data_IF_460899184683
#
_entry.id   IF_460899184683
#
_cell.length_a   1.000
_cell.length_b   1.000
_cell.length_c   1.000
_cell.angle_alpha   90.00
_cell.angle_beta   90.00
_cell.angle_gamma   90.00
#
_symmetry.space_group_name_H-M   'P 1'
#
loop_
_entity.id
_entity.type
_entity.pdbx_description
1 polymer ?
#
# COMPACT_ATOMS: atom_id res chain seq x y z
N UNK A 1 0.02 10.29 -30.04
CA UNK A 1 -0.09 8.96 -30.14
C UNK A 1 -0.25 8.73 -28.82
N UNK A 2 -0.99 7.99 -28.81
CA UNK A 2 -1.53 7.40 -26.93
C UNK A 2 -0.76 6.28 -26.61
N UNK A 3 0.00 5.75 -26.14
CA UNK A 3 0.35 4.30 -26.12
C UNK A 3 0.00 3.79 -24.94
N UNK A 4 -0.86 2.62 -25.70
CA UNK A 4 -1.52 1.53 -24.70
C UNK A 4 -0.65 0.36 -24.54
N UNK A 5 -0.51 0.03 -22.87
CA UNK A 5 0.05 -0.82 -22.26
C UNK A 5 -0.80 -1.91 -21.66
N UNK A 6 -0.73 -3.37 -21.86
CA UNK A 6 -1.49 -4.40 -21.15
C UNK A 6 -0.81 -4.50 -19.42
N UNK A 7 -0.77 -4.45 -18.31
CA UNK A 7 -0.44 -4.48 -17.44
C UNK A 7 -1.33 -5.52 -16.60
N UNK A 8 -0.58 -6.31 -15.51
CA UNK A 8 -1.17 -7.15 -14.82
C UNK A 8 -1.19 -7.12 -13.41
N UNK A 9 -2.26 -7.08 -12.82
CA UNK A 9 -3.04 -6.48 -11.02
C UNK A 9 -3.34 -7.71 -10.66
N UNK A 10 -2.42 -7.92 -9.28
CA UNK A 10 -3.71 -8.59 -8.12
C UNK A 10 -4.43 -7.89 -7.81
N UNK A 11 -6.05 -8.41 -7.53
CA UNK A 11 -6.83 -7.29 -6.77
C UNK A 11 -7.25 -8.08 -5.67
N UNK A 12 -7.32 -7.44 -4.28
CA UNK A 12 -7.20 -7.38 -3.15
C UNK A 12 -8.35 -6.51 -2.72
N UNK A 13 -9.77 -6.41 -1.97
CA UNK A 13 -10.14 -5.81 -1.41
C UNK A 13 -10.67 -4.64 -2.42
N UNK A 14 -10.49 -4.47 -3.68
CA UNK A 14 -10.90 -2.85 -4.45
C UNK A 14 -9.52 -2.65 -4.50
N UNK A 15 -8.23 -3.26 -4.08
CA UNK A 15 -6.49 -2.84 -3.88
C UNK A 15 -6.28 -3.53 -4.97
N UNK A 16 -5.29 -2.46 -5.85
CA UNK A 16 -4.49 -2.99 -6.94
C UNK A 16 -3.27 -3.22 -6.98
N UNK A 17 -2.60 -4.52 -7.06
CA UNK A 17 -1.05 -4.60 -6.42
C UNK A 17 -0.54 -5.12 -7.96
N UNK A 18 0.67 -4.90 -8.65
CA UNK A 18 1.62 -4.93 -9.19
C UNK A 18 2.02 -6.37 -8.90
N UNK A 19 1.65 -7.24 -10.21
CA UNK A 19 1.96 -8.39 -10.08
C UNK A 19 3.54 -8.98 -9.66
N UNK A 20 4.66 -8.34 -10.23
CA UNK A 20 5.77 -8.38 -9.99
C UNK A 20 6.66 -8.29 -8.81
N UNK A 21 5.97 -7.81 -7.28
CA UNK A 21 6.69 -7.56 -6.73
C UNK A 21 6.15 -8.35 -5.48
N UNK A 22 6.84 -8.36 -4.33
CA UNK A 22 6.34 -9.22 -3.25
C UNK A 22 5.39 -8.40 -2.28
N UNK A 23 4.53 -9.07 -1.81
CA UNK A 23 4.16 -8.53 -0.64
C UNK A 23 3.61 -9.35 0.60
N UNK A 24 3.32 -8.79 1.51
CA UNK A 24 2.90 -9.32 2.70
C UNK A 24 1.49 -9.35 2.95
N UNK A 25 1.02 -10.14 3.03
CA UNK A 25 -0.52 -10.18 3.10
C UNK A 25 -0.91 -10.18 4.51
N UNK A 26 -0.24 -10.65 5.54
CA UNK A 26 -1.06 -10.83 7.29
C UNK A 26 -0.38 -11.96 8.09
N UNK A 27 -0.79 -11.74 8.92
CA UNK A 27 -0.37 -12.79 10.08
C UNK A 27 -2.42 -13.41 9.96
N UNK A 28 -2.11 -14.82 9.19
CA UNK A 28 -3.16 -15.67 9.40
C UNK A 28 -3.22 -16.60 10.62
N UNK A 29 -4.66 -16.25 11.25
CA UNK A 29 -4.63 -17.09 12.67
C UNK A 29 -5.33 -18.12 12.53
N UNK A 30 -5.55 -18.52 11.22
CA UNK A 30 -6.46 -19.55 10.81
C UNK A 30 -5.95 -20.66 9.83
N UNK A 31 -3.99 -20.69 10.07
CA UNK A 31 -3.78 -21.90 9.54
C UNK A 31 -3.49 -22.76 10.89
N UNK A 32 -4.47 -23.94 10.72
CA UNK A 32 -4.43 -24.97 11.83
C UNK A 32 -3.24 -25.93 11.30
N UNK A 33 -2.58 -26.05 12.45
CA UNK A 33 -1.46 -27.11 12.47
C UNK A 33 -1.81 -28.10 12.96
N UNK A 34 -1.91 -29.20 12.59
CA UNK A 34 -2.88 -30.47 13.19
C UNK A 34 -0.86 -31.54 13.63
N UNK A 35 -1.09 -31.35 14.84
CA UNK A 35 0.42 -32.46 15.22
C UNK A 35 -0.28 -33.05 16.88
N UNK A 36 0.99 -33.49 17.80
CA UNK A 36 0.21 -34.26 18.82
C UNK A 36 -0.84 -33.46 20.16
N UNK A 37 -0.86 -32.02 19.66
CA UNK A 37 -1.57 -30.58 20.46
C UNK A 37 -1.78 -30.28 19.62
N UNK A 38 -3.14 -29.61 19.56
CA UNK A 38 -3.83 -28.81 18.09
C UNK A 38 -3.52 -27.75 19.16
N UNK A 39 -2.17 -26.91 18.55
CA UNK A 39 -1.57 -25.51 18.75
C UNK A 39 -2.28 -24.74 17.59
N UNK A 40 -2.72 -23.35 17.59
CA UNK A 40 -2.80 -22.06 16.73
C UNK A 40 -1.20 -21.77 16.49
N UNK A 41 -1.11 -21.97 15.59
CA UNK A 41 0.73 -21.28 14.95
C UNK A 41 0.50 -19.91 13.96
N UNK A 42 1.55 -19.04 14.20
CA UNK A 42 0.79 -17.76 13.83
C UNK A 42 2.34 -17.67 12.64
N UNK A 43 1.76 -18.31 11.29
CA UNK A 43 2.62 -18.36 10.35
C UNK A 43 2.64 -16.77 9.71
N UNK A 44 3.39 -16.48 9.08
CA UNK A 44 3.69 -15.42 8.05
C UNK A 44 4.12 -15.35 6.15
N UNK A 45 2.81 -15.03 6.09
CA UNK A 45 2.47 -15.60 4.67
C UNK A 45 2.55 -14.01 3.64
N UNK A 46 3.45 -14.58 2.76
CA UNK A 46 4.11 -13.91 1.63
C UNK A 46 3.28 -13.65 0.54
N UNK A 47 2.81 -13.39 -0.93
CA UNK A 47 2.56 -13.27 -1.73
C UNK A 47 3.78 -13.01 -2.81
N UNK A 48 4.20 -13.48 -3.83
CA UNK A 48 5.24 -13.56 -4.86
C UNK A 48 4.47 -14.60 -6.11
N UNK A 49 4.44 -13.44 -6.85
CA UNK A 49 3.95 -13.99 -8.08
C UNK A 49 2.24 -14.86 -8.17
N UNK A 50 1.39 -13.83 -7.13
CA UNK A 50 0.25 -14.29 -7.12
C UNK A 50 0.11 -15.99 -6.31
N UNK A 51 1.39 -16.35 -5.87
CA UNK A 51 1.54 -17.74 -4.70
C UNK A 51 1.95 -17.03 -3.25
N UNK A 52 0.84 -18.16 -2.51
CA UNK A 52 1.27 -17.90 -1.68
C UNK A 52 2.09 -18.52 -0.71
N UNK A 53 3.32 -17.74 0.02
CA UNK A 53 4.85 -18.73 -0.11
C UNK A 53 4.70 -18.45 1.66
N UNK A 54 5.18 -19.37 2.79
CA UNK A 54 5.49 -19.17 3.75
C UNK A 54 6.77 -20.43 4.45
N UNK A 55 7.46 -19.98 5.13
CA UNK A 55 9.04 -20.29 5.69
C UNK A 55 8.34 -21.60 6.17
N UNK A 56 8.48 -22.93 5.66
CA UNK A 56 8.53 -24.04 6.29
C UNK A 56 9.86 -24.04 7.22
N UNK A 57 10.73 -23.95 7.88
CA UNK A 57 11.64 -23.66 9.34
C UNK A 57 10.26 -22.88 10.60
N UNK A 58 9.13 -22.35 9.89
CA UNK A 58 8.46 -21.78 10.77
C UNK A 58 7.45 -23.08 11.31
N UNK A 59 7.33 -23.97 10.54
CA UNK A 59 6.48 -24.71 10.94
C UNK A 59 7.20 -26.29 11.80
N UNK A 60 6.86 -26.41 13.64
CA UNK A 60 7.32 -27.50 14.16
C UNK A 60 7.65 -28.74 13.00
N UNK A 61 8.65 -29.61 13.01
CA UNK A 61 8.90 -31.21 12.62
C UNK A 61 7.18 -31.98 12.67
N UNK A 62 6.55 -32.69 12.57
CA UNK A 62 5.56 -33.18 12.83
C UNK A 62 4.35 -33.34 12.72
N UNK A 63 4.43 -31.58 11.97
CA UNK A 63 3.01 -30.78 11.89
C UNK A 63 2.48 -30.64 10.19
N UNK A 64 1.02 -30.74 10.49
CA UNK A 64 0.49 -30.79 8.75
C UNK A 64 -0.11 -29.10 8.43
N UNK A 65 0.18 -28.84 7.44
CA UNK A 65 -0.84 -27.30 7.46
C UNK A 65 -1.51 -27.61 6.96
N UNK A 66 -3.22 -27.37 7.31
CA UNK A 66 -3.99 -26.96 6.69
C UNK A 66 -5.01 -25.60 6.77
N UNK A 67 -5.20 -25.18 5.87
CA UNK A 67 -5.89 -24.05 5.13
C UNK A 67 -7.37 -24.24 5.54
N UNK A 68 -8.27 -23.91 6.56
CA UNK A 68 -9.84 -23.85 6.85
C UNK A 68 -10.01 -22.88 7.33
N UNK A 69 -11.56 -22.38 6.52
CA UNK A 69 -12.36 -21.47 6.88
C UNK A 69 -12.41 -20.68 7.77
N UNK A 70 -12.87 -19.96 8.34
CA UNK A 70 -13.25 -19.27 9.87
C UNK A 70 -14.57 -20.18 9.83
N UNK A 71 -14.81 -21.11 11.02
CA UNK A 71 -15.92 -21.58 11.42
C UNK A 71 -15.80 -23.30 11.23
N UNK A 72 -14.94 -23.59 10.37
CA UNK A 72 -14.49 -25.32 10.17
C UNK A 72 -14.30 -26.05 11.38
N UNK A 73 -14.78 -26.83 11.79
CA UNK A 73 -14.29 -28.01 12.99
C UNK A 73 -13.55 -28.76 12.02
N UNK A 74 -12.86 -29.14 11.74
CA UNK A 74 -11.97 -30.48 10.57
C UNK A 74 -12.52 -31.63 11.08
N UNK A 75 -12.21 -32.90 10.71
CA UNK A 75 -12.50 -34.15 10.61
C UNK A 75 -11.28 -34.25 11.36
N UNK A 76 -11.75 -35.09 12.10
CA UNK A 76 -10.17 -36.27 13.13
C UNK A 76 -9.03 -36.68 12.09
N UNK A 77 -8.43 -36.12 11.87
CA UNK A 77 -7.35 -36.38 11.35
C UNK A 77 -6.14 -37.48 12.26
N UNK A 78 -5.50 -38.43 11.63
CA UNK A 78 -4.96 -39.40 12.36
C UNK A 78 -3.48 -39.12 12.49
N UNK A 79 -2.54 -39.28 12.74
CA UNK A 79 -1.29 -38.71 13.19
C UNK A 79 -0.33 -39.56 11.43
N UNK A 80 0.14 -38.63 11.06
CA UNK A 80 1.16 -38.28 10.22
C UNK A 80 2.51 -38.46 10.76
N UNK A 81 3.72 -39.66 10.50
CA UNK A 81 4.86 -39.55 10.53
C UNK A 81 5.91 -39.24 9.35
N UNK A 82 5.90 -37.91 9.24
CA UNK A 82 7.03 -37.69 7.95
C UNK A 82 7.82 -36.51 8.23
N UNK A 83 9.40 -36.66 8.06
CA UNK A 83 9.92 -35.88 8.05
C UNK A 83 10.06 -34.30 7.43
N UNK A 84 9.02 -34.73 6.43
CA UNK A 84 8.67 -33.05 5.67
C UNK A 84 7.02 -32.58 6.22
N UNK A 85 6.73 -31.45 5.97
CA UNK A 85 5.20 -31.33 5.90
C UNK A 85 4.30 -31.79 5.10
N UNK A 86 3.20 -32.57 5.73
CA UNK A 86 2.35 -33.39 4.97
C UNK A 86 0.93 -32.25 4.79
N UNK A 87 0.47 -31.76 3.27
CA UNK A 87 -0.47 -30.60 3.08
C UNK A 87 -2.26 -31.59 2.89
N UNK A 88 -2.41 -31.06 3.71
CA UNK A 88 -3.56 -31.83 3.59
C UNK A 88 -4.89 -31.41 2.51
N UNK A 89 -5.07 -31.64 1.60
CA UNK A 89 -5.86 -30.73 0.40
C UNK A 89 -7.16 -31.05 0.95
N UNK A 90 -7.62 -30.01 0.93
CA UNK A 90 -9.46 -29.59 1.19
C UNK A 90 -9.93 -29.33 -0.21
N UNK A 91 -10.90 -29.90 -0.72
CA UNK A 91 -11.96 -29.29 -1.93
C UNK A 91 -11.43 -28.01 -2.32
N UNK A 92 -10.77 -27.47 -1.66
CA UNK A 92 -10.17 -25.51 -1.85
C UNK A 92 -8.99 -25.06 -2.09
N UNK A 93 -8.26 -26.36 -2.45
CA UNK A 93 -6.80 -25.64 -2.72
C UNK A 93 -6.93 -26.66 -4.43
N UNK A 94 -6.08 -25.89 -5.21
CA UNK A 94 -6.16 -26.83 -6.52
C UNK A 94 -4.75 -27.72 -6.70
N UNK A 95 -3.32 -26.86 -6.19
CA UNK A 95 -2.45 -27.26 -6.60
C UNK A 95 -1.47 -26.86 -4.64
N UNK A 96 -0.80 -27.50 -4.45
CA UNK A 96 -0.08 -27.74 -3.38
C UNK A 96 1.52 -28.56 -3.61
N UNK A 97 2.98 -27.72 -3.62
CA UNK A 97 3.81 -28.19 -4.22
C UNK A 97 5.39 -27.69 -3.18
N UNK A 98 5.81 -28.33 -2.85
CA UNK A 98 7.19 -28.09 -2.27
C UNK A 98 8.23 -27.93 -3.34
N UNK A 99 8.64 -26.45 -3.55
CA UNK A 99 9.51 -26.10 -4.04
C UNK A 99 11.20 -26.73 -3.82
N UNK A 100 11.70 -26.56 -2.85
CA UNK A 100 12.82 -26.96 -2.04
C UNK A 100 12.70 -27.27 -0.42
N UNK A 101 13.23 -28.12 0.25
CA UNK A 101 13.31 -27.84 1.69
C UNK A 101 12.61 -27.11 2.71
N UNK A 102 12.83 -25.87 2.28
CA UNK A 102 12.19 -24.58 3.28
C UNK A 102 11.15 -24.07 2.73
N UNK A 103 10.56 -23.83 1.93
CA UNK A 103 9.30 -23.00 0.35
C UNK A 103 8.16 -24.22 0.36
N UNK A 104 6.88 -24.06 0.91
CA UNK A 104 6.11 -24.68 0.17
C UNK A 104 5.29 -23.38 -0.31
N UNK A 105 4.37 -23.84 -1.60
CA UNK A 105 3.66 -23.38 -2.50
C UNK A 105 1.89 -24.02 -2.34
N UNK A 106 1.34 -22.75 -2.38
CA UNK A 106 -0.45 -23.23 -2.14
C UNK A 106 -0.88 -22.44 -3.01
N UNK A 107 -1.91 -22.97 -3.96
CA UNK A 107 -2.79 -22.75 -4.63
C UNK A 107 -4.47 -22.91 -4.56
N UNK A 108 -5.18 -21.59 -3.87
CA UNK A 108 -6.20 -22.16 -3.39
C UNK A 108 -7.23 -22.32 -4.63
N UNK A 109 -8.03 -23.49 -4.89
CA UNK A 109 -9.40 -23.38 -5.85
C UNK A 109 -10.83 -21.94 -6.05
N UNK A 110 -10.23 -21.46 -4.63
CA UNK A 110 -10.78 -20.08 -4.47
C UNK A 110 -9.91 -19.28 -3.73
N UNK A 111 -9.14 -18.62 -4.46
CA UNK A 111 -8.71 -17.71 -4.74
C UNK A 111 -9.02 -16.45 -4.17
N UNK A 112 -9.19 -15.58 -2.67
CA UNK A 112 -9.71 -14.31 -2.73
C UNK A 112 -8.70 -13.20 -3.28
N UNK A 113 -7.74 -13.73 -4.01
CA UNK A 113 -7.08 -12.41 -4.88
C UNK A 113 -7.65 -13.02 -6.54
N UNK A 114 -8.02 -12.03 -7.40
CA UNK A 114 -8.10 -11.89 -8.64
C UNK A 114 -6.98 -11.30 -9.22
N UNK A 115 -7.09 -11.90 -10.03
CA UNK A 115 -5.77 -11.68 -11.20
C UNK A 115 -6.45 -10.86 -12.45
N UNK A 116 -6.44 -9.73 -12.47
CA UNK A 116 -6.76 -8.60 -13.77
C UNK A 116 -5.89 -8.51 -14.41
N UNK A 117 -5.99 -8.68 -15.83
CA UNK A 117 -5.25 -7.99 -17.04
C UNK A 117 -6.16 -6.41 -17.27
N UNK A 118 -5.63 -5.31 -17.17
CA UNK A 118 -6.29 -3.87 -17.89
C UNK A 118 -5.26 -3.76 -18.91
N UNK A 119 -5.84 -3.35 -20.00
CA UNK A 119 -5.60 -2.38 -20.65
C UNK A 119 -5.54 -0.87 -20.24
N UNK A 120 -3.96 0.39 -20.28
CA UNK A 120 -4.26 1.26 -19.49
C UNK A 120 -3.17 2.36 -20.32
N UNK A 121 -4.21 3.31 -20.62
CA UNK A 121 -3.50 4.13 -21.62
C UNK A 121 -2.35 5.19 -20.56
N UNK A 122 -1.21 5.13 -21.14
CA UNK A 122 0.00 5.84 -20.46
C UNK A 122 -0.13 7.05 -20.87
N UNK A 123 -0.11 7.75 -19.49
CA UNK A 123 -0.12 9.70 -19.48
C UNK A 123 1.36 9.91 -18.44
N UNK A 124 2.50 10.51 -19.87
CA UNK A 124 3.80 10.68 -19.22
C UNK A 124 3.57 12.22 -18.47
N UNK A 125 2.03 12.74 -18.18
CA UNK A 125 2.44 13.87 -17.03
C UNK A 125 2.11 13.24 -15.76
N UNK A 126 1.90 12.46 -15.41
CA UNK A 126 2.04 11.62 -14.16
C UNK A 126 3.28 11.64 -13.28
N UNK A 127 3.57 12.25 -13.10
CA UNK A 127 5.03 12.13 -12.63
C UNK A 127 4.57 11.79 -10.67
N UNK A 128 5.47 10.85 -10.30
CA UNK A 128 5.15 10.66 -8.80
C UNK A 128 6.68 10.29 -7.97
N UNK A 129 6.59 10.37 -6.52
CA UNK A 129 8.13 10.14 -5.92
C UNK A 129 6.88 9.46 -4.39
N UNK A 130 7.11 8.58 -4.52
CA UNK A 130 6.49 7.37 -3.32
C UNK A 130 7.71 6.99 -2.23
N UNK A 131 7.31 7.49 -0.95
CA UNK A 131 8.49 7.27 0.07
C UNK A 131 7.75 6.31 1.30
N UNK A 132 8.68 5.54 1.49
CA UNK A 132 8.62 4.57 2.75
C UNK A 132 9.86 4.94 4.06
N UNK A 133 9.42 4.95 4.78
CA UNK A 133 10.46 4.70 5.82
C UNK A 133 10.23 3.71 6.79
N UNK A 134 11.09 2.32 7.05
CA UNK A 134 10.36 1.37 7.48
C UNK A 134 12.00 1.53 8.55
N UNK A 135 12.32 2.17 9.18
CA UNK A 135 13.34 2.69 10.03
C UNK A 135 13.59 1.59 11.25
N UNK A 136 12.82 1.09 11.21
CA UNK A 136 12.44 0.02 11.75
C UNK A 136 11.78 -1.27 11.76
N UNK A 137 11.50 -3.07 11.53
CA UNK A 137 10.78 -3.66 11.48
C UNK A 137 9.29 -3.42 11.77
N UNK A 138 9.05 -2.54 12.60
CA UNK A 138 8.02 -2.38 13.42
C UNK A 138 6.87 -1.34 12.31
N UNK A 139 7.25 -0.75 12.14
CA UNK A 139 6.93 -0.29 10.71
C UNK A 139 6.42 -1.41 9.11
N UNK A 140 5.52 -2.53 9.67
CA UNK A 140 5.36 -3.11 8.42
C UNK A 140 5.20 -3.27 7.54
N UNK A 141 3.63 -1.91 7.61
CA UNK A 141 2.97 -1.32 6.56
C UNK A 141 3.59 -0.88 5.58
N UNK A 142 4.26 -0.11 5.65
CA UNK A 142 5.42 1.09 4.87
C UNK A 142 5.73 0.28 3.24
N UNK A 143 5.61 -0.94 3.21
CA UNK A 143 6.53 -1.53 2.07
C UNK A 143 5.12 -1.81 0.98
N UNK A 144 4.06 -2.13 1.55
CA UNK A 144 2.78 -2.64 1.24
C UNK A 144 1.89 -1.51 0.66
N UNK A 145 2.06 -0.44 1.45
CA UNK A 145 2.02 0.87 1.11
C UNK A 145 2.07 1.46 -0.05
N UNK A 146 2.83 1.12 -0.30
CA UNK A 146 4.12 1.92 -1.40
C UNK A 146 3.49 1.45 -2.44
N UNK A 147 3.57 -0.28 -2.39
CA UNK A 147 2.96 -0.80 -3.66
C UNK A 147 2.28 -0.83 -3.72
N UNK A 148 1.17 -0.31 -3.08
CA UNK A 148 -0.59 -0.44 -3.23
C UNK A 148 -0.59 0.74 -4.09
N UNK A 149 -0.09 2.01 -3.26
CA UNK A 149 0.38 3.57 -4.24
C UNK A 149 0.81 3.37 -5.84
N UNK A 150 2.00 2.55 -5.84
CA UNK A 150 2.32 2.04 -6.94
C UNK A 150 1.48 1.73 -7.88
N UNK A 151 0.64 0.40 -7.44
CA UNK A 151 -0.16 0.14 -8.40
C UNK A 151 -1.47 0.94 -8.69
N UNK A 152 -2.01 1.54 -7.91
CA UNK A 152 -3.09 2.32 -8.45
C UNK A 152 -2.51 3.25 -9.62
N UNK A 153 -1.19 4.09 -9.18
CA UNK A 153 -0.64 5.26 -10.53
C UNK A 153 -0.74 4.60 -11.44
N UNK A 154 0.26 3.47 -11.76
CA UNK A 154 0.23 2.41 -12.99
C UNK A 154 -1.03 2.40 -13.53
N UNK A 155 -1.98 1.80 -12.59
CA UNK A 155 -3.48 1.19 -13.25
C UNK A 155 -4.07 2.38 -13.92
N UNK A 156 -3.73 3.70 -13.65
CA UNK A 156 -4.09 5.27 -13.91
C UNK A 156 -3.11 5.70 -15.26
N UNK A 157 -2.51 4.99 -15.59
CA UNK A 157 -1.27 5.29 -16.72
C UNK A 157 0.29 6.06 -16.11
N UNK A 158 0.34 5.99 -14.98
CA UNK A 158 1.84 6.74 -14.88
C UNK A 158 2.39 5.78 -15.33
N UNK A 159 3.69 5.77 -16.14
CA UNK A 159 4.63 5.75 -16.71
C UNK A 159 6.22 5.03 -15.69
N UNK A 160 6.81 3.53 -15.79
CA UNK A 160 7.22 3.50 -14.44
C UNK A 160 8.67 4.13 -14.21
N UNK A 161 9.27 5.16 -16.14
CA UNK A 161 10.00 5.88 -15.06
C UNK A 161 9.80 7.05 -14.85
N UNK A 162 8.65 7.36 -14.43
CA UNK A 162 8.02 8.79 -14.10
C UNK A 162 7.44 8.78 -12.47
N UNK A 163 7.74 7.29 -11.93
CA UNK A 163 7.43 6.83 -10.80
C UNK A 163 8.76 6.95 -9.60
N UNK A 164 9.38 7.64 -9.18
CA UNK A 164 10.21 7.46 -8.18
C UNK A 164 9.90 6.58 -7.02
N UNK A 165 10.82 5.48 -6.30
CA UNK A 165 10.07 5.02 -5.47
C UNK A 165 11.34 4.74 -4.46
N UNK A 166 11.55 5.45 -3.16
CA UNK A 166 12.60 5.75 -1.85
C UNK A 166 11.81 4.66 -1.01
N UNK A 167 12.64 3.45 -0.58
CA UNK A 167 12.14 2.46 0.71
C UNK A 167 13.30 2.52 1.58
N UNK A 168 12.89 2.40 2.80
CA UNK A 168 14.22 1.79 3.78
C UNK A 168 15.31 2.42 3.89
N UNK A 169 16.49 2.17 3.82
CA UNK A 169 17.74 2.62 3.55
C UNK A 169 17.70 3.94 2.89
N UNK A 170 17.42 3.67 1.65
CA UNK A 170 16.77 4.73 0.43
C UNK A 170 16.38 5.81 0.62
N UNK A 171 15.16 5.68 1.69
CA UNK A 171 14.22 6.95 2.04
C UNK A 171 15.30 7.73 3.34
N UNK A 172 16.10 8.13 2.97
CA UNK A 172 17.24 8.99 3.30
C UNK A 172 16.84 10.77 2.65
N UNK A 173 17.20 11.50 3.85
CA UNK A 173 17.00 13.00 3.61
C UNK A 173 17.24 13.60 1.73
N UNK A 174 18.94 13.53 2.17
CA UNK A 174 19.29 13.48 1.10
C UNK A 174 18.44 13.08 -0.51
N UNK A 175 18.51 11.52 -0.39
CA UNK A 175 17.93 11.17 -1.77
C UNK A 175 16.32 11.49 -1.69
N UNK A 176 15.27 12.14 -0.91
CA UNK A 176 14.18 12.51 -0.65
C UNK A 176 14.10 14.01 -1.52
N UNK A 177 15.36 14.82 -1.29
CA UNK A 177 15.43 16.02 -1.91
C UNK A 177 16.22 15.78 -2.97
N UNK A 178 16.95 15.33 -3.35
CA UNK A 178 17.15 14.73 -4.75
C UNK A 178 16.44 14.23 -5.66
N UNK A 179 15.58 13.66 -5.29
CA UNK A 179 14.42 12.92 -6.08
C UNK A 179 13.23 14.08 -6.32
N UNK A 180 13.05 14.95 -5.31
CA UNK A 180 11.95 16.35 -5.33
C UNK A 180 12.92 17.40 -6.25
N UNK A 181 13.89 17.41 -6.43
CA UNK A 181 14.63 18.58 -7.37
C UNK A 181 14.63 18.08 -8.64
N UNK A 182 14.74 16.31 -8.72
CA UNK A 182 14.57 16.27 -10.49
C UNK A 182 13.16 16.06 -10.77
N UNK A 183 12.16 15.98 -9.93
CA UNK A 183 10.86 15.84 -10.18
C UNK A 183 10.61 17.37 -10.59
N UNK A 184 11.33 18.25 -10.10
CA UNK A 184 11.04 19.67 -10.25
C UNK A 184 11.46 20.37 -11.38
N UNK A 185 12.59 19.47 -11.69
CA UNK A 185 13.34 19.81 -12.97
C UNK A 185 12.49 19.56 -14.35
N UNK A 186 11.74 18.11 -14.07
CA UNK A 186 10.93 17.55 -14.66
C UNK A 186 9.76 18.04 -14.74
N UNK A 187 8.97 19.13 -14.17
CA UNK A 187 7.99 19.19 -13.94
C UNK A 187 6.95 20.17 -15.11
N UNK A 188 6.28 20.11 -15.47
CA UNK A 188 5.46 21.21 -16.12
C UNK A 188 3.67 21.53 -15.98
N UNK A 189 3.41 22.98 -16.43
CA UNK A 189 2.51 23.43 -15.70
C UNK A 189 0.91 22.11 -16.37
N UNK A 190 1.03 21.08 -17.26
CA UNK A 190 0.19 20.46 -17.47
C UNK A 190 0.06 19.33 -16.83
N UNK A 191 1.56 18.97 -15.77
CA UNK A 191 1.24 17.80 -14.79
C UNK A 191 0.64 17.55 -14.00
N UNK A 192 0.47 16.37 -13.52
CA UNK A 192 0.03 15.95 -11.75
C UNK A 192 1.29 15.12 -11.09
N UNK A 193 1.63 15.80 -10.36
CA UNK A 193 2.86 16.26 -9.48
C UNK A 193 2.14 15.29 -8.13
N UNK A 194 2.56 13.99 -8.01
CA UNK A 194 2.28 13.31 -6.65
C UNK A 194 3.56 12.82 -5.70
N UNK A 195 2.97 13.16 -4.51
CA UNK A 195 4.53 12.91 -3.21
C UNK A 195 3.91 12.40 -2.31
N UNK A 196 3.88 11.26 -2.61
CA UNK A 196 3.32 10.14 -1.23
C UNK A 196 4.74 10.08 -0.42
N UNK A 197 3.99 10.06 1.09
CA UNK A 197 5.00 10.12 2.33
C UNK A 197 4.17 8.86 3.21
N UNK A 198 4.61 7.61 3.23
CA UNK A 198 4.17 6.77 4.27
C UNK A 198 5.16 6.35 5.33
N UNK A 199 5.21 6.31 6.56
CA UNK A 199 6.19 7.27 7.73
C UNK A 199 5.73 7.34 8.89
N UNK A 200 6.81 6.71 9.99
CA UNK A 200 6.33 8.10 11.55
C UNK A 200 6.57 9.44 11.70
N UNK A 201 5.37 9.94 12.19
CA UNK A 201 5.37 11.18 12.24
C UNK A 201 5.51 11.50 13.53
N UNK A 202 5.78 13.18 13.75
CA UNK A 202 5.37 13.97 14.81
C UNK A 202 4.83 15.18 14.07
N UNK A 203 4.77 16.42 15.64
CA UNK A 203 4.50 17.68 15.16
C UNK A 203 4.97 18.30 13.98
N UNK A 204 4.94 18.42 13.08
CA UNK A 204 5.64 19.25 11.63
C UNK A 204 6.55 18.21 11.36
N UNK A 205 6.79 17.05 11.84
CA UNK A 205 8.09 16.40 11.56
C UNK A 205 7.69 14.75 10.82
N UNK A 206 8.77 14.33 9.75
CA UNK A 206 8.95 13.06 9.52
C UNK A 206 10.18 12.42 9.93
N UNK A 207 9.86 10.85 10.23
CA UNK A 207 11.06 10.20 10.64
C UNK A 207 11.24 9.69 9.32
N UNK A 208 12.84 10.13 9.17
CA UNK A 208 13.65 9.48 7.94
C UNK A 208 14.42 8.30 8.55
N UNK A 209 14.92 7.91 7.53
CA UNK A 209 15.87 6.74 8.25
C UNK A 209 17.08 7.54 8.59
N UNK A 210 18.39 7.26 8.97
CA UNK A 210 19.14 7.07 9.62
C UNK A 210 19.19 8.94 10.27
N UNK A 211 18.46 9.36 10.38
CA UNK A 211 17.90 10.85 10.76
C UNK A 211 17.22 11.09 12.03
N UNK A 212 17.62 12.10 12.82
CA UNK A 212 16.12 12.49 13.92
C UNK A 212 14.88 12.79 12.94
N UNK A 213 14.57 13.68 12.29
CA UNK A 213 13.81 14.29 11.66
C UNK A 213 14.07 15.28 10.13
N UNK A 214 13.13 14.90 9.33
CA UNK A 214 12.63 15.84 8.46
C UNK A 214 11.40 16.91 8.80
N UNK A 215 11.88 18.08 8.89
CA UNK A 215 11.17 19.13 9.14
C UNK A 215 10.57 19.48 7.79
N UNK A 216 9.06 19.60 8.03
CA UNK A 216 7.72 19.67 7.02
C UNK A 216 8.71 21.08 6.06
N UNK A 217 9.35 22.10 6.71
CA UNK A 217 9.72 23.53 6.12
C UNK A 217 10.73 23.58 5.21
N UNK A 218 11.93 22.29 5.59
CA UNK A 218 12.57 22.08 4.45
C UNK A 218 12.22 21.05 3.00
N UNK A 219 11.05 20.26 3.72
CA UNK A 219 10.45 19.80 2.35
C UNK A 219 9.63 20.64 1.48
N UNK A 220 9.03 21.48 1.75
CA UNK A 220 8.14 22.54 1.46
C UNK A 220 8.99 23.89 0.38
N UNK A 221 10.19 23.70 0.89
CA UNK A 221 10.90 24.22 0.21
C UNK A 221 11.54 24.28 -0.92
N UNK A 222 11.60 22.87 -1.16
CA UNK A 222 11.10 21.99 -2.77
C UNK A 222 10.37 21.96 -3.54
N UNK A 223 9.33 21.06 -2.51
CA UNK A 223 7.83 20.50 -2.87
C UNK A 223 6.82 21.98 -3.90
N UNK A 224 7.46 23.38 -3.16
CA UNK A 224 6.34 24.00 -3.49
C UNK A 224 6.88 24.69 -4.92
N UNK A 225 8.22 24.46 -5.56
CA UNK A 225 8.62 24.78 -6.99
C UNK A 225 7.82 23.77 -8.16
N UNK A 226 7.25 22.80 -7.71
CA UNK A 226 6.44 21.73 -8.46
C UNK A 226 5.74 22.72 -9.48
N UNK A 227 5.73 22.46 -10.78
CA UNK A 227 4.43 23.01 -11.92
C UNK A 227 3.74 22.00 -11.71
N UNK A 228 2.57 22.31 -12.48
CA UNK A 228 1.11 21.94 -12.50
C UNK A 228 0.55 21.38 -10.99
N UNK A 229 -0.38 20.62 -11.42
CA UNK A 229 -1.18 20.13 -10.08
C UNK A 229 -0.50 19.23 -9.39
N UNK A 230 -0.29 19.78 -8.16
CA UNK A 230 0.23 19.43 -6.66
C UNK A 230 -0.32 18.70 -5.86
N UNK A 231 0.02 17.94 -5.37
CA UNK A 231 -0.86 16.29 -4.67
C UNK A 231 0.36 15.89 -3.75
N UNK A 232 0.00 15.98 -2.14
CA UNK A 232 0.87 15.55 -1.31
C UNK A 232 0.26 14.90 -0.64
N UNK A 233 0.58 13.37 -0.21
CA UNK A 233 -0.33 12.17 0.46
C UNK A 233 0.57 12.17 1.40
N UNK A 234 -0.02 12.52 3.28
CA UNK A 234 0.94 12.00 4.29
C UNK A 234 0.46 11.47 5.11
N UNK A 235 0.93 9.86 5.25
CA UNK A 235 0.39 8.77 5.38
C UNK A 235 1.65 8.63 6.80
N UNK A 236 0.98 9.42 8.02
CA UNK A 236 1.75 9.48 9.20
C UNK A 236 1.12 9.52 10.55
N UNK A 237 1.41 9.50 11.60
CA UNK A 237 0.81 10.51 12.74
C UNK A 237 1.45 11.78 12.76
N UNK A 238 0.29 12.27 13.30
CA UNK A 238 0.35 14.17 13.00
C UNK A 238 0.09 14.66 11.98
N UNK A 239 -0.16 13.68 10.40
CA UNK A 239 -0.18 14.02 9.10
C UNK A 239 -0.76 15.31 8.62
N UNK A 240 -1.72 16.30 9.35
CA UNK A 240 -2.17 17.22 9.49
C UNK A 240 -1.43 18.39 9.59
N UNK A 241 -0.70 18.02 10.61
CA UNK A 241 0.15 19.07 10.99
C UNK A 241 0.81 19.78 9.57
N UNK A 242 1.20 19.36 8.70
CA UNK A 242 1.85 19.37 7.56
C UNK A 242 1.39 20.90 6.34
N UNK A 243 0.01 21.04 6.60
CA UNK A 243 -0.48 21.80 6.40
C UNK A 243 -0.14 23.64 6.61
N UNK A 244 0.69 23.88 7.40
CA UNK A 244 1.17 25.03 7.34
C UNK A 244 2.48 25.79 6.44
N UNK A 245 3.01 24.31 5.68
CA UNK A 245 3.89 25.04 4.86
C UNK A 245 3.26 24.71 3.48
N UNK A 246 1.92 24.58 2.57
CA UNK A 246 1.46 24.45 1.87
C UNK A 246 0.92 26.14 1.18
N UNK A 247 1.12 25.57 -0.71
CA UNK A 247 0.61 26.67 -1.10
C UNK A 247 -0.97 25.92 -1.29
N UNK A 248 -1.71 27.55 -1.78
CA UNK A 248 -3.01 27.46 -2.38
C UNK A 248 -3.49 26.59 -3.39
N UNK A 249 -2.57 26.45 -4.02
CA UNK A 249 -2.58 25.23 -5.25
C UNK A 249 -2.21 23.63 -4.91
N UNK A 250 -2.36 23.09 -3.68
CA UNK A 250 -1.99 21.86 -3.45
C UNK A 250 -2.89 21.15 -2.88
N UNK A 251 -3.32 19.92 -3.41
CA UNK A 251 -4.04 18.98 -2.45
C UNK A 251 -3.49 18.65 -1.56
N UNK A 252 -3.93 18.86 -0.23
CA UNK A 252 -3.42 17.58 1.07
C UNK A 252 -4.48 16.50 1.62
N UNK A 253 -3.65 15.24 1.59
CA UNK A 253 -4.43 14.49 1.26
C UNK A 253 -3.51 13.33 2.81
N UNK A 254 -4.39 13.95 4.13
CA UNK A 254 -3.62 13.26 5.39
C UNK A 254 -4.01 12.29 6.10
N UNK A 255 -3.50 11.09 6.88
CA UNK A 255 -3.95 10.60 7.08
C UNK A 255 -4.68 10.36 8.66
N UNK A 256 -4.60 11.77 9.17
CA UNK A 256 -5.00 12.05 10.36
C UNK A 256 -4.83 13.40 10.55
N UNK A 257 -5.95 13.97 11.43
CA UNK A 257 -5.56 15.17 12.03
C UNK A 257 -4.28 15.93 12.62
N UNK A 258 -4.55 17.28 12.45
CA UNK A 258 -3.32 17.59 13.50
C UNK A 258 -3.57 17.23 14.63
N UNK A 259 -2.61 16.91 15.62
CA UNK A 259 -2.02 16.33 17.25
C UNK A 259 -2.83 14.82 16.86
N UNK A 260 -3.15 13.94 16.23
CA UNK A 260 -3.80 13.32 16.34
C UNK A 260 -2.74 12.00 15.00
N UNK A 261 -2.73 10.76 16.03
CA UNK A 261 -1.90 9.84 15.70
C UNK A 261 -2.94 8.88 14.32
N UNK A 262 -2.10 8.24 13.56
CA UNK A 262 -2.72 7.64 12.21
C UNK A 262 -2.78 5.79 12.81
N UNK A 263 -3.45 4.85 12.12
CA UNK A 263 -2.96 3.38 12.93
C UNK A 263 -3.55 2.70 11.37
N UNK A 264 -2.29 1.20 11.25
CA UNK A 264 -2.46 0.55 10.10
C UNK A 264 -3.57 -0.73 10.47
N UNK A 265 -3.45 -1.43 9.38
CA UNK A 265 -4.12 -2.95 9.84
C UNK A 265 -2.98 -3.89 10.31
N UNK A 266 -3.23 -4.97 11.26
CA UNK A 266 -2.27 -5.91 11.03
C UNK A 266 -2.51 -6.77 10.56
N UNK A 267 -3.79 -7.39 10.06
CA UNK A 267 -4.41 -8.49 9.98
C UNK A 267 -4.86 -8.27 8.02
N UNK A 268 -5.59 -6.93 7.81
CA UNK A 268 -5.47 -6.89 6.37
C UNK A 268 -4.58 -6.06 5.69
N UNK A 269 -3.39 -7.19 4.80
CA UNK A 269 -1.72 -6.46 4.09
C UNK A 269 -1.85 -6.23 4.72
N UNK A 270 -0.96 -6.17 6.03
CA UNK A 270 -0.67 -4.85 6.90
C UNK A 270 -0.23 -3.39 6.00
N UNK A 271 -1.34 -2.83 5.86
CA UNK A 271 -1.57 -1.53 5.04
C UNK A 271 -2.11 -0.66 6.17
N UNK A 272 -1.68 0.86 6.62
CA UNK A 272 -2.55 1.87 6.60
C UNK A 272 -3.89 1.96 6.62
N UNK A 273 -4.86 1.83 6.78
CA UNK A 273 -6.65 1.69 7.35
C UNK A 273 -6.69 3.50 6.12
N UNK A 274 -5.91 4.40 6.19
CA UNK A 274 -6.39 5.41 5.43
C UNK A 274 -5.94 4.95 3.85
N UNK A 275 -4.76 4.96 3.70
CA UNK A 275 -3.71 4.35 2.63
C UNK A 275 -4.77 3.39 1.86
N UNK A 276 -5.70 2.39 2.44
CA UNK A 276 -6.52 1.63 1.86
C UNK A 276 -7.92 2.39 1.45
N UNK A 277 -8.37 3.10 2.21
CA UNK A 277 -9.88 3.36 1.50
C UNK A 277 -9.55 5.21 0.65
N UNK A 278 -8.44 5.46 0.80
CA UNK A 278 -7.97 6.32 -0.13
C UNK A 278 -7.59 5.96 -1.75
N UNK A 279 -7.13 4.72 -1.72
CA UNK A 279 -6.90 4.00 -3.39
C UNK A 279 -8.09 2.79 -3.30
N UNK A 280 -8.75 2.67 -2.70
CA UNK A 280 -10.63 2.35 -2.97
C UNK A 280 -11.21 3.19 -3.82
N UNK A 281 -10.98 4.34 -3.07
CA UNK A 281 -12.05 5.85 -4.34
C UNK A 281 -11.05 5.99 -5.30
N UNK A 282 -9.73 5.73 -5.22
CA UNK A 282 -9.08 6.14 -6.73
C UNK A 282 -9.12 5.33 -7.62
N UNK A 283 -9.00 4.17 -7.52
CA UNK A 283 -9.32 3.02 -8.11
C UNK A 283 -10.52 2.72 -8.76
N UNK A 284 -11.62 3.03 -7.99
CA UNK A 284 -12.96 3.37 -8.58
C UNK A 284 -13.33 4.17 -9.07
N UNK A 285 -11.94 5.32 -9.58
CA UNK A 285 -11.85 6.11 -11.08
C UNK A 285 -12.07 5.72 -12.15
N UNK A 286 -12.49 6.28 -13.13
CA UNK A 286 -11.72 5.79 -14.60
C UNK A 286 -10.21 6.58 -14.92
N UNK A 287 -10.73 8.00 -14.54
CA UNK A 287 -9.37 8.48 -14.37
C UNK A 287 -8.52 9.06 -13.13
N UNK A 288 -7.59 9.32 -13.02
CA UNK A 288 -6.63 9.99 -11.17
C UNK A 288 -7.21 11.41 -11.03
N UNK A 289 -7.84 11.86 -10.42
CA UNK A 289 -8.68 12.59 -9.87
C UNK A 289 -8.76 12.99 -8.38
N UNK A 290 -7.95 13.64 -7.58
CA UNK A 290 -7.78 14.06 -6.23
C UNK A 290 -8.79 14.69 -5.65
N UNK A 291 -9.38 15.65 -6.53
CA UNK A 291 -10.66 16.94 -6.56
C UNK A 291 -12.00 15.77 -5.65
N UNK A 292 -11.81 14.65 -6.55
CA UNK A 292 -12.95 13.75 -6.13
C UNK A 292 -12.92 13.02 -5.31
N UNK A 293 -11.70 12.80 -4.53
CA UNK A 293 -11.82 12.01 -3.34
C UNK A 293 -12.26 13.17 -2.18
N UNK A 294 -12.66 12.24 -1.30
CA UNK A 294 -14.41 12.45 -0.31
C UNK A 294 -13.88 12.28 1.21
N UNK A 295 -13.12 12.89 1.81
CA UNK A 295 -12.78 13.09 2.97
C UNK A 295 -13.97 12.30 4.15
N UNK A 296 -15.25 12.55 3.77
CA UNK A 296 -16.46 11.69 4.62
C UNK A 296 -16.98 10.64 4.74
N UNK A 297 -16.63 9.80 2.81
CA UNK A 297 -16.41 8.65 2.45
C UNK A 297 -15.18 8.22 3.40
N UNK A 298 -14.46 8.31 3.74
CA UNK A 298 -13.20 7.29 4.17
C UNK A 298 -13.17 7.31 5.66
N UNK A 299 -13.57 8.74 6.29
CA UNK A 299 -14.13 9.16 7.57
C UNK A 299 -14.96 8.08 7.96
N UNK A 300 -16.15 8.32 7.35
CA UNK A 300 -17.21 6.71 8.11
C UNK A 300 -16.66 5.49 7.80
N UNK A 301 -15.83 4.93 6.28
CA UNK A 301 -14.79 3.81 7.03
C UNK A 301 -14.18 3.82 8.03
N UNK A 302 -13.52 4.86 8.24
CA UNK A 302 -12.39 4.45 9.70
C UNK A 302 -13.16 4.42 10.79
N UNK A 303 -13.68 5.24 11.19
CA UNK A 303 -15.08 4.98 12.15
C UNK A 303 -15.48 3.51 12.82
N UNK A 304 -15.43 2.83 11.65
CA UNK A 304 -15.99 1.63 11.83
C UNK A 304 -14.54 0.54 12.53
N UNK A 305 -13.69 0.59 12.18
CA UNK A 305 -12.60 0.16 12.72
C UNK A 305 -12.68 -0.13 14.40
N UNK A 306 -12.08 -1.57 14.38
CA UNK A 306 -11.87 -1.88 16.08
C UNK A 306 -10.83 -0.77 16.64
N UNK A 307 -10.47 0.01 17.46
CA UNK A 307 -9.28 0.61 17.70
C UNK A 307 -8.81 -0.09 19.17
N UNK A 308 -7.96 0.03 19.80
CA UNK A 308 -7.57 -0.39 21.29
C UNK A 308 -8.35 0.54 22.11
N UNK A 309 -8.81 0.05 23.04
CA UNK A 309 -9.51 0.61 24.50
C UNK A 309 -9.03 2.33 24.99
N UNK A 310 -10.19 3.14 24.68
CA UNK A 310 -9.79 4.60 24.97
C UNK A 310 -9.33 5.52 23.70
N UNK A 311 -8.95 4.46 22.62
CA UNK A 311 -8.36 5.37 21.72
C UNK A 311 -9.35 5.97 20.76
N UNK A 312 -9.55 7.46 20.13
CA UNK A 312 -10.67 8.00 19.33
C UNK A 312 -10.58 7.40 17.92
N UNK A 313 -10.82 7.33 17.20
CA UNK A 313 -11.04 6.89 16.22
C UNK A 313 -10.30 8.18 15.24
N UNK A 314 -9.52 6.87 14.35
CA UNK A 314 -8.99 8.14 13.22
C UNK A 314 -9.66 8.86 12.65
N UNK A 315 -9.58 9.88 12.14
CA UNK A 315 -9.50 10.94 11.20
C UNK A 315 -9.07 11.47 10.39
N UNK A 316 -9.24 11.10 8.87
CA UNK A 316 -8.35 11.77 7.45
C UNK A 316 -8.51 13.23 7.35
N UNK A 317 -7.61 14.06 6.88
CA UNK A 317 -7.68 15.51 6.97
C UNK A 317 -7.45 15.75 5.48
N UNK A 318 -8.89 16.35 4.68
CA UNK A 318 -7.90 16.53 3.23
C UNK A 318 -8.52 17.94 3.38
N UNK A 319 -7.18 18.66 2.33
CA UNK A 319 -7.28 19.83 2.32
C UNK A 319 -7.25 20.24 0.54
N UNK A 320 -8.06 20.76 -0.32
CA UNK A 320 -8.39 21.22 -1.63
C UNK A 320 -7.61 22.53 -1.68
N UNK A 321 -6.94 21.78 -2.95
CA UNK A 321 -6.18 23.84 -3.41
C UNK A 321 -7.88 24.77 -4.13
N UNK A 322 -7.15 26.36 -3.38
CA UNK A 322 -8.29 27.04 -3.63
C UNK A 322 -8.12 27.65 -5.13
N UNK A 323 -6.98 27.52 -5.37
CA UNK A 323 -6.64 28.10 -6.84
C UNK A 323 -7.16 26.13 -8.01
N UNK A 324 -7.90 25.97 -8.45
CA UNK A 324 -8.06 24.91 -9.24
C UNK A 324 -7.45 25.09 -10.86
N UNK A 325 -6.51 24.78 -10.91
CA UNK A 325 -5.88 24.64 -12.25
C UNK A 325 -6.38 23.41 -13.09
N UNK A 326 -6.64 23.71 -14.13
CA UNK A 326 -7.17 23.09 -15.68
C UNK A 326 -7.10 21.49 -14.98
N UNK A 327 -7.94 20.51 -14.84
CA UNK A 327 -7.76 18.88 -15.04
C UNK A 327 -6.95 18.54 -15.86
N UNK A 328 -6.22 17.23 -16.01
CA UNK A 328 -5.74 16.93 -17.13
C UNK A 328 -6.73 16.68 -17.79
N UNK A 329 -8.00 16.79 -18.02
CA UNK A 329 -9.28 16.62 -18.79
C UNK A 329 -9.48 17.61 -20.30
N UNK A 330 -8.76 19.07 -19.77
CA UNK A 330 -9.17 20.02 -20.87
C UNK A 330 -8.46 20.49 -22.21
N UNK A 331 -7.42 19.92 -21.88
CA UNK A 331 -6.29 19.62 -23.37
C UNK A 331 -6.26 19.26 -24.49
N UNK A 332 -6.94 18.49 -23.79
CA UNK A 332 -7.69 17.30 -25.64
C UNK A 332 -8.34 17.71 -26.38
N UNK A 333 -9.14 19.27 -26.41
CA UNK A 333 -10.03 19.72 -27.33
C UNK A 333 -10.02 21.22 -27.56
N UNK A 334 -8.53 21.73 -27.74
CA UNK A 334 -8.39 22.86 -28.13
C UNK A 334 -7.41 22.62 -29.35
N UNK A 335 -7.52 21.80 -29.94
CA UNK A 335 -6.63 21.78 -31.45
C UNK A 335 -7.33 20.54 -32.09
N UNK A 336 -8.44 20.92 -32.78
CA UNK A 336 -9.09 19.48 -34.10
C UNK A 336 -9.47 20.86 -35.02
#
# INVERSE_FOLDING_TARGET
>A
MSMIKQRWFLEIDDILLPLDKNYRIGKYENVVLFGEENKKLKLDLRLIDATLRFDAKSVPRNYAVVFAPNEYNPPFISQFYTDVPVIINNDEVDECFLRDQDTIYVRPKRSPFVVRKKEVELDERIKALVVSTNVNDDFKAGNNNVYAVQGTLYNHGAMEQNVKILKRDNAIRANIRDSLEEMVNKSSPNDLNVVYMSMHGLDNNLHIYGHDNYKSEDFFQIFNQLKGQKVLIVDACYAGSFKNGLMDDTHLLASSKPKQKSWMSETNLYMSFFTRYLLEQLNAMERLDFNKVNASKINKKLAKIKYPDGVKPQKCYIIKPKVQRSSLKDVSNEGS
#
